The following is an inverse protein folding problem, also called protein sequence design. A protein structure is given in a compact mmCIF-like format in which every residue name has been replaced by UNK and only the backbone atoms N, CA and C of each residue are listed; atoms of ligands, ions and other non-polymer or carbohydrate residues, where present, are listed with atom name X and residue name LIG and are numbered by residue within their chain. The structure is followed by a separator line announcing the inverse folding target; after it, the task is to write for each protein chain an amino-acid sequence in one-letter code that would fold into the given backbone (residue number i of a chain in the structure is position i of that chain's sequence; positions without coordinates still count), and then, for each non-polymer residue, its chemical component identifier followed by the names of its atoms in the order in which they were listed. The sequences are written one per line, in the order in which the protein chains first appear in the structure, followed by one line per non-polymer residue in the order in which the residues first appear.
data_IF_752794005265
#
_entry.id   IF_752794005265
#
_cell.length_a   1.000
_cell.length_b   1.000
_cell.length_c   1.000
_cell.angle_alpha   90.00
_cell.angle_beta   90.00
_cell.angle_gamma   90.00
#
_symmetry.space_group_name_H-M   'P 1'
#
loop_
_entity.id
_entity.type
_entity.pdbx_description
1 polymer ?
#
# COMPACT_ATOMS: atom_id res chain seq x y z
N UNK A 1 25.26 -9.64 9.09
CA UNK A 1 24.26 -10.50 9.06
C UNK A 1 23.21 -8.64 8.91
N UNK A 2 22.50 -9.19 7.81
CA UNK A 2 21.77 -7.90 7.50
C UNK A 2 20.39 -8.01 8.32
N UNK A 3 20.01 -7.10 9.78
CA UNK A 3 19.33 -7.08 10.73
C UNK A 3 18.07 -6.54 10.43
N UNK A 4 16.71 -6.55 10.70
CA UNK A 4 15.35 -5.53 9.82
C UNK A 4 14.60 -5.93 11.36
N UNK A 5 13.92 -4.83 11.90
CA UNK A 5 12.72 -4.46 12.50
C UNK A 5 11.64 -5.08 12.42
N UNK A 6 10.96 -4.60 11.14
CA UNK A 6 10.36 -5.57 10.42
C UNK A 6 10.46 -6.63 9.00
N UNK A 7 9.55 -7.25 8.59
CA UNK A 7 9.99 -8.07 7.79
C UNK A 7 8.28 -7.65 6.84
N UNK A 8 8.31 -7.38 5.75
CA UNK A 8 7.22 -7.43 5.29
C UNK A 8 6.82 -8.77 4.02
N UNK A 9 5.83 -9.59 3.78
CA UNK A 9 5.96 -10.69 2.52
C UNK A 9 5.05 -10.23 1.74
N UNK A 10 5.07 -9.63 0.73
CA UNK A 10 4.16 -9.44 -0.30
C UNK A 10 3.84 -8.29 -0.32
N UNK A 11 4.15 -7.57 -1.61
CA UNK A 11 4.25 -6.61 -2.33
C UNK A 11 2.79 -6.09 -3.20
N UNK A 12 2.00 -6.71 -2.24
CA UNK A 12 0.37 -6.36 -2.68
C UNK A 12 0.13 -5.31 -2.47
N UNK A 13 -1.09 -5.31 -2.59
CA UNK A 13 -1.60 -3.81 -2.34
C UNK A 13 -1.46 -3.42 -0.67
N UNK A 14 -1.96 -4.23 0.26
CA UNK A 14 -2.36 -4.36 1.51
C UNK A 14 -0.30 -4.11 2.39
N UNK A 15 0.31 -4.75 0.94
CA UNK A 15 1.74 -4.82 1.93
C UNK A 15 2.32 -3.66 1.71
N UNK A 16 2.19 -2.75 0.67
CA UNK A 16 2.50 -1.28 0.25
C UNK A 16 1.92 -0.36 0.78
N UNK A 17 0.26 -0.50 1.33
CA UNK A 17 -0.47 0.46 1.85
C UNK A 17 0.61 0.32 3.25
N UNK A 18 0.77 -0.52 3.93
CA UNK A 18 1.11 -0.65 5.36
C UNK A 18 2.70 -0.22 5.07
N UNK A 19 3.58 -0.76 4.27
CA UNK A 19 5.03 0.20 4.30
C UNK A 19 4.59 1.37 4.11
N UNK A 20 4.01 1.64 3.15
CA UNK A 20 3.52 3.60 3.11
C UNK A 20 3.38 4.21 4.11
N UNK A 21 2.36 3.44 5.09
CA UNK A 21 2.11 3.98 6.34
C UNK A 21 3.18 4.29 7.44
N UNK A 22 4.19 2.98 7.31
CA UNK A 22 5.08 2.70 8.10
C UNK A 22 6.31 3.93 7.93
N UNK A 23 6.00 4.18 6.16
CA UNK A 23 7.21 5.23 6.16
C UNK A 23 6.74 6.59 6.39
N UNK A 24 5.36 6.88 6.74
CA UNK A 24 5.03 7.95 6.86
C UNK A 24 4.86 8.52 8.42
N UNK A 25 5.07 7.69 9.08
CA UNK A 25 4.92 7.81 10.65
C UNK A 25 6.28 7.59 11.14
N UNK A 26 6.38 8.77 12.00
CA UNK A 26 7.79 9.21 12.73
C UNK A 26 8.78 8.17 13.67
N UNK A 27 7.47 7.17 14.11
CA UNK A 27 8.10 6.17 14.67
C UNK A 27 8.95 4.73 14.48
N UNK A 28 8.93 4.97 12.77
CA UNK A 28 9.86 4.26 12.32
C UNK A 28 10.87 4.87 11.05
N UNK A 29 10.99 5.97 11.67
CA UNK A 29 12.35 6.66 11.04
C UNK A 29 13.83 5.81 11.22
N UNK A 30 13.84 5.42 12.60
CA UNK A 30 14.94 4.18 12.59
C UNK A 30 14.90 2.97 12.76
N UNK A 31 13.81 2.55 12.09
CA UNK A 31 13.08 1.38 11.54
C UNK A 31 13.81 0.84 10.35
N UNK A 32 14.28 -0.15 10.23
CA UNK A 32 15.08 -0.61 9.39
C UNK A 32 13.38 -2.15 8.58
N UNK A 33 13.22 -2.14 7.48
CA UNK A 33 11.95 -2.58 7.19
C UNK A 33 12.28 -3.27 5.79
N UNK A 34 12.32 -4.41 5.61
CA UNK A 34 12.53 -5.65 4.20
C UNK A 34 11.32 -6.10 4.14
N UNK A 35 11.42 -5.48 2.14
CA UNK A 35 9.68 -5.42 1.88
C UNK A 35 10.48 -7.14 0.78
N UNK A 36 9.92 -7.94 0.73
CA UNK A 36 9.85 -9.12 -0.01
C UNK A 36 8.73 -9.35 -0.91
N UNK A 37 9.08 -9.67 -2.41
CA UNK A 37 7.66 -10.33 -2.70
C UNK A 37 8.77 -11.33 -3.73
N UNK A 38 7.64 -12.25 -4.22
CA UNK A 38 7.53 -13.46 -4.83
C UNK A 38 8.55 -13.02 -6.96
N UNK A 39 7.94 -12.30 -6.88
CA UNK A 39 7.64 -11.51 -8.22
C UNK A 39 8.22 -10.23 -8.07
N UNK A 40 9.42 -9.64 -9.28
CA UNK A 40 9.96 -8.17 -9.55
C UNK A 40 8.30 -7.68 -9.98
N UNK A 41 8.09 -5.78 -9.62
CA UNK A 41 7.14 -5.28 -9.93
C UNK A 41 7.24 -4.59 -10.89
N UNK A 42 7.45 -4.56 -11.77
CA UNK A 42 8.25 -3.73 -12.83
C UNK A 42 6.99 -3.10 -14.25
N UNK A 43 5.99 -3.66 -13.76
CA UNK A 43 5.09 -2.50 -14.50
C UNK A 43 3.67 -2.65 -13.76
N UNK A 44 3.05 -1.48 -14.43
CA UNK A 44 1.76 -1.15 -13.77
C UNK A 44 0.56 -1.79 -14.26
N UNK A 45 0.38 -2.83 -13.73
CA UNK A 45 -0.65 -3.84 -14.83
C UNK A 45 -1.82 -4.05 -13.27
N UNK A 46 -1.85 -3.40 -12.38
CA UNK A 46 -3.00 -3.37 -11.30
C UNK A 46 -3.43 -2.44 -11.09
N UNK A 47 -5.24 -2.43 -11.42
CA UNK A 47 -6.08 -1.47 -10.94
C UNK A 47 -6.59 -1.59 -9.21
N UNK A 48 -6.54 -0.91 -8.50
CA UNK A 48 -6.88 -0.73 -7.04
C UNK A 48 -7.98 -0.41 -6.63
N UNK A 49 -9.48 -0.99 -6.39
CA UNK A 49 -10.29 -0.13 -5.85
C UNK A 49 -10.71 -0.09 -4.18
N UNK A 50 -10.90 0.39 -4.16
CA UNK A 50 -11.29 0.93 -2.28
C UNK A 50 -12.43 1.74 -2.41
N UNK A 51 -12.87 1.85 -0.86
CA UNK A 51 -14.72 3.29 -0.09
C UNK A 51 -13.35 3.83 0.46
N UNK A 52 -14.02 5.05 0.80
CA UNK A 52 -13.36 5.93 1.48
C UNK A 52 -14.32 7.35 1.93
N UNK A 53 -14.73 7.97 2.73
CA UNK A 53 -15.38 8.84 3.03
C UNK A 53 -14.46 10.34 3.19
N UNK A 54 -15.46 10.99 2.33
CA UNK A 54 -14.78 12.46 1.58
C UNK A 54 -13.58 12.18 0.87
N UNK A 55 -12.45 12.91 0.74
CA UNK A 55 -11.27 13.49 -0.20
C UNK A 55 -10.40 12.44 1.21
N UNK A 56 -10.03 11.81 -0.10
CA UNK A 56 -8.71 10.93 0.51
C UNK A 56 -6.66 11.16 0.01
N UNK A 57 -5.99 10.30 0.65
CA UNK A 57 -4.74 10.63 0.40
C UNK A 57 -4.14 9.99 -1.36
N UNK A 58 -5.54 9.26 -2.11
CA UNK A 58 -5.23 9.39 -3.51
C UNK A 58 -6.29 10.00 -4.54
N UNK A 59 -6.96 10.70 -3.79
CA UNK A 59 -7.97 11.58 -4.78
C UNK A 59 -6.88 12.03 -6.31
N UNK A 60 -5.83 12.13 -6.14
CA UNK A 60 -5.18 12.79 -6.97
C UNK A 60 -4.77 11.37 -8.38
N UNK A 61 -4.56 10.48 -8.40
CA UNK A 61 -4.69 8.99 -8.45
C UNK A 61 -6.02 8.09 -8.98
N UNK A 62 -7.03 8.69 -8.84
CA UNK A 62 -8.31 8.44 -9.24
C UNK A 62 -8.48 8.38 -10.36
N UNK A 63 -8.64 6.93 -11.20
CA UNK A 63 -9.17 6.88 -12.35
C UNK A 63 -11.20 7.25 -12.75
N UNK A 64 -11.81 6.57 -11.73
CA UNK A 64 -13.13 6.36 -12.01
C UNK A 64 -13.75 5.92 -10.66
N UNK A 65 -14.89 7.01 -10.32
CA UNK A 65 -15.51 6.60 -9.18
C UNK A 65 -17.28 6.08 -9.29
N UNK A 66 -17.65 5.26 -8.05
CA UNK A 66 -18.67 4.81 -8.06
C UNK A 66 -19.17 5.24 -6.74
N UNK A 67 -20.62 6.12 -6.64
CA UNK A 67 -21.32 6.96 -5.41
C UNK A 67 -22.00 5.56 -4.67
N UNK A 68 -22.21 4.32 -4.85
CA UNK A 68 -23.02 3.10 -4.54
C UNK A 68 -22.43 2.10 -4.91
N UNK A 69 -22.13 1.16 -3.63
CA UNK A 69 -21.69 -0.15 -3.77
C UNK A 69 -23.09 -1.06 -4.06
N UNK A 70 -23.20 -2.48 -4.51
CA UNK A 70 -24.56 -3.38 -4.48
C UNK A 70 -23.95 -4.38 -3.64
N UNK A 71 -24.46 -5.44 -3.11
CA UNK A 71 -24.53 -5.90 -2.60
C UNK A 71 -25.83 -7.30 -2.86
N UNK A 72 -25.32 -8.22 -3.29
CA UNK A 72 -26.43 -9.46 -3.61
C UNK A 72 -26.17 -10.58 -2.32
#
# INVERSE_FOLDING_TARGET
MNEFDYIIIGAGASGLLLADAMANDSFFNQKKILLLDKAPKNSNDRTWCFWEKGNGKFEEIIHKRWNSIHFQ
#
